data_IF_221088616349
#
_entry.id   IF_221088616349
#
_cell.length_a   1.000
_cell.length_b   1.000
_cell.length_c   1.000
_cell.angle_alpha   90.00
_cell.angle_beta   90.00
_cell.angle_gamma   90.00
#
_symmetry.space_group_name_H-M   'P 1'
#
loop_
_entity.id
_entity.type
_entity.pdbx_description
1 polymer ?
#
# COMPACT_ATOMS: atom_id res chain seq x y z
N UNK A 1 -2.88 -5.65 9.07
CA UNK A 1 -4.40 -6.56 8.50
C UNK A 1 -5.46 -5.11 9.01
N UNK A 2 -5.56 -4.70 7.63
CA UNK A 2 -6.40 -3.60 7.94
C UNK A 2 -7.61 -3.83 7.24
N UNK A 3 -9.12 -4.50 8.15
CA UNK A 3 -10.35 -4.31 7.65
C UNK A 3 -11.08 -3.46 8.22
N UNK A 4 -11.78 -2.59 7.53
CA UNK A 4 -12.56 -2.01 7.91
C UNK A 4 -14.05 -1.66 7.01
N UNK A 5 -15.49 -1.85 8.10
CA UNK A 5 -16.73 -1.86 7.40
C UNK A 5 -17.31 -0.94 7.16
N UNK A 6 -18.45 -1.21 6.00
CA UNK A 6 -19.39 0.04 5.42
C UNK A 6 -19.88 -0.61 4.69
N UNK A 7 -21.07 -1.31 4.57
CA UNK A 7 -22.21 -2.16 4.09
C UNK A 7 -22.61 -1.69 2.59
N UNK A 8 -21.89 -0.74 1.77
CA UNK A 8 -22.38 -0.25 0.55
C UNK A 8 -21.19 0.19 -0.65
N UNK A 9 -19.59 0.08 -0.27
CA UNK A 9 -18.66 0.23 -0.78
C UNK A 9 -18.47 -1.62 -1.20
N UNK A 10 -18.34 -1.73 -2.41
CA UNK A 10 -17.81 -3.24 -3.20
C UNK A 10 -16.22 -3.31 -2.71
N UNK A 11 -15.74 -3.49 -1.64
CA UNK A 11 -14.19 -3.40 -1.03
C UNK A 11 -14.33 -4.68 -1.81
N UNK A 12 -12.91 -4.59 -2.72
CA UNK A 12 -12.30 -6.15 -3.56
C UNK A 12 -11.79 -5.65 -4.97
N UNK A 13 -11.14 -6.19 -5.26
CA UNK A 13 -10.39 -6.10 -6.71
C UNK A 13 -11.31 -7.21 -7.64
N UNK A 14 -11.88 -6.04 -8.98
CA UNK A 14 -13.25 -6.43 -9.61
C UNK A 14 -14.17 -7.46 -8.90
N UNK A 15 -14.45 -6.79 -7.92
CA UNK A 15 -16.08 -7.62 -6.79
C UNK A 15 -14.93 -8.74 -5.93
N UNK A 16 -14.25 -8.96 -6.02
CA UNK A 16 -13.73 -9.97 -5.26
C UNK A 16 -12.62 -9.72 -4.13
N UNK A 17 -12.98 -9.93 -2.92
CA UNK A 17 -12.50 -9.99 -1.74
C UNK A 17 -10.95 -10.21 -1.69
N UNK A 18 -9.77 -9.00 -1.75
CA UNK A 18 -8.79 -9.56 -1.37
C UNK A 18 -7.73 -9.10 -0.35
N UNK A 19 -6.60 -9.90 -0.15
CA UNK A 19 -5.64 -9.47 1.24
C UNK A 19 -4.36 -8.99 0.74
N UNK A 20 -3.39 -8.00 0.71
CA UNK A 20 -2.65 -7.17 0.54
C UNK A 20 -1.46 -7.84 1.48
N UNK A 21 -0.52 -7.90 1.41
CA UNK A 21 0.59 -8.44 2.38
C UNK A 21 1.88 -8.04 1.98
N UNK A 22 2.35 -6.86 2.92
CA UNK A 22 3.81 -6.39 2.76
C UNK A 22 4.74 -7.73 3.64
N UNK A 23 6.08 -7.63 3.00
CA UNK A 23 7.30 -8.70 3.59
C UNK A 23 8.52 -7.85 3.56
N UNK A 24 9.56 -8.89 3.92
CA UNK A 24 10.80 -8.19 4.60
C UNK A 24 11.45 -8.96 3.00
N UNK A 25 11.02 -9.73 2.34
CA UNK A 25 11.61 -10.36 0.93
C UNK A 25 11.54 -9.09 -0.19
N UNK A 26 11.17 -8.13 0.34
CA UNK A 26 10.83 -6.84 -0.27
C UNK A 26 9.55 -6.61 -1.06
N UNK A 27 8.74 -7.45 -1.35
CA UNK A 27 7.83 -7.73 -2.44
C UNK A 27 6.05 -6.93 -1.19
N UNK A 28 5.14 -6.68 -1.92
CA UNK A 28 3.83 -6.57 -1.61
C UNK A 28 3.11 -7.60 -2.24
N UNK A 29 2.08 -8.77 -1.90
CA UNK A 29 1.22 -9.67 -2.43
C UNK A 29 0.19 -9.26 -2.31
N UNK A 30 -0.74 -9.22 -3.09
CA UNK A 30 -2.37 -9.50 -3.30
C UNK A 30 -2.75 -11.10 -3.48
N UNK A 31 -3.95 -11.17 -2.61
CA UNK A 31 -4.39 -12.38 -2.36
C UNK A 31 -6.00 -12.65 -2.60
N UNK A 32 -6.24 -13.42 -3.65
CA UNK A 32 -7.70 -13.45 -3.29
C UNK A 32 -8.20 -14.38 -2.22
N UNK A 33 -9.48 -13.75 -1.28
CA UNK A 33 -9.42 -14.20 -0.52
C UNK A 33 -10.68 -15.61 -0.18
N UNK A 34 -11.04 -15.86 -1.69
CA UNK A 34 -11.94 -17.18 -1.99
C UNK A 34 -11.65 -17.95 -1.75
N UNK A 35 -10.49 -17.79 -2.58
CA UNK A 35 -9.79 -19.12 -3.21
C UNK A 35 -7.87 -19.44 -2.72
N UNK A 36 -7.60 -18.17 -2.20
CA UNK A 36 -6.70 -18.42 -1.22
C UNK A 36 -5.11 -18.24 -1.55
N UNK A 37 -5.32 -18.26 -3.12
CA UNK A 37 -3.79 -17.92 -3.96
C UNK A 37 -3.41 -16.89 -3.90
N UNK A 38 -2.35 -16.47 -4.38
CA UNK A 38 -1.74 -14.90 -5.02
C UNK A 38 -2.62 -14.42 -6.22
N UNK A 39 -2.83 -13.28 -6.24
CA UNK A 39 -3.27 -12.65 -7.31
C UNK A 39 -2.18 -12.38 -8.30
N UNK A 40 -1.88 -12.34 -9.67
CA UNK A 40 -0.46 -12.03 -10.33
C UNK A 40 0.95 -12.40 -9.79
N UNK A 41 1.45 -11.62 -10.25
CA UNK A 41 3.08 -11.77 -9.71
C UNK A 41 3.23 -10.46 -8.70
N UNK A 42 4.29 -10.80 -7.54
CA UNK A 42 4.37 -9.96 -6.77
C UNK A 42 4.65 -8.33 -7.29
N UNK A 43 4.09 -7.10 -6.63
CA UNK A 43 3.99 -5.69 -6.86
C UNK A 43 5.29 -5.65 -6.33
N UNK A 44 6.46 -4.98 -7.52
CA UNK A 44 8.27 -5.15 -7.30
C UNK A 44 8.07 -3.96 -8.11
N UNK A 45 7.54 -2.98 -8.46
CA UNK A 45 7.66 -1.71 -9.19
C UNK A 45 9.24 -1.08 -8.41
N UNK A 46 9.85 -0.72 -8.99
CA UNK A 46 11.01 -0.15 -7.51
C UNK A 46 11.05 -1.34 -6.70
N UNK A 47 12.70 -1.86 -6.54
CA UNK A 47 13.00 -2.74 -5.70
C UNK A 47 13.49 -2.14 -4.69
N UNK A 48 12.05 -2.04 -3.82
CA UNK A 48 12.74 -1.59 -2.14
C UNK A 48 14.21 -1.72 -1.90
N UNK A 49 14.63 -0.79 -1.16
CA UNK A 49 16.45 -0.85 -1.16
C UNK A 49 16.18 -1.68 0.60
N UNK A 50 15.29 -2.01 0.98
CA UNK A 50 14.65 -2.50 2.18
C UNK A 50 13.55 -3.71 2.42
N UNK A 51 13.00 -3.92 3.28
CA UNK A 51 11.06 -4.86 3.85
C UNK A 51 10.72 -3.44 3.46
N UNK A 52 9.41 -4.08 3.32
CA UNK A 52 7.76 -3.51 3.03
C UNK A 52 7.93 -3.33 4.38
N UNK A 53 7.61 -2.41 5.63
CA UNK A 53 7.06 -2.83 6.86
C UNK A 53 5.32 -2.45 6.71
N UNK A 54 4.86 -1.66 5.70
CA UNK A 54 4.02 -0.94 5.72
C UNK A 54 2.51 -1.01 4.67
N UNK A 55 1.81 -1.57 4.83
CA UNK A 55 0.48 -1.25 3.74
C UNK A 55 -0.75 -1.12 4.14
N UNK A 56 -1.29 -0.02 3.64
CA UNK A 56 -2.58 0.48 3.70
C UNK A 56 -3.64 0.34 2.54
N UNK A 57 -4.84 0.05 2.37
CA UNK A 57 -5.57 -0.41 1.38
C UNK A 57 -7.09 0.83 1.19
N UNK A 58 -7.37 1.25 0.43
CA UNK A 58 -8.30 2.49 0.60
C UNK A 58 -8.96 1.65 -1.10
N UNK A 59 -10.22 2.47 -1.14
CA UNK A 59 -11.09 2.75 -2.78
C UNK A 59 -11.09 4.43 -2.52
N UNK A 60 -9.96 5.30 -3.68
CA UNK A 60 -10.10 6.23 -4.00
C UNK A 60 -10.22 6.47 -5.65
N UNK A 61 -11.76 7.46 -5.77
CA UNK A 61 -12.47 7.62 -6.83
C UNK A 61 -12.75 6.79 -7.63
N UNK A 62 -13.29 5.53 -6.86
CA UNK A 62 -13.83 3.92 -7.24
C UNK A 62 -12.79 3.17 -7.65
N UNK A 63 -11.79 3.68 -7.48
CA UNK A 63 -10.00 2.70 -7.86
C UNK A 63 -9.86 2.42 -6.58
N UNK A 64 -9.44 1.09 -6.54
CA UNK A 64 -9.06 -0.21 -5.46
C UNK A 64 -7.37 0.07 -5.35
N UNK A 65 -6.73 0.99 -4.30
CA UNK A 65 -5.26 1.26 -4.31
C UNK A 65 -4.82 0.41 -3.05
N UNK A 66 -3.20 0.13 -2.80
CA UNK A 66 -2.70 0.24 -1.60
C UNK A 66 -1.79 0.83 -2.20
N UNK A 67 -1.28 1.46 -0.88
CA UNK A 67 0.12 2.62 -0.48
C UNK A 67 0.93 1.53 0.49
N UNK A 68 1.92 1.45 0.49
CA UNK A 68 3.27 0.65 0.73
C UNK A 68 4.82 1.38 0.94
N UNK A 69 4.73 1.05 2.14
CA UNK A 69 5.75 1.78 3.00
C UNK A 69 6.97 0.88 3.03
N UNK A 70 8.33 1.15 2.89
CA UNK A 70 9.19 0.36 3.47
C UNK A 70 10.75 1.11 3.02
N UNK A 71 11.97 0.76 2.69
CA UNK A 71 13.02 1.02 2.99
C UNK A 71 13.86 1.02 3.61
N UNK A 72 15.44 1.16 3.62
CA UNK A 72 16.77 0.78 4.09
C UNK A 72 16.51 2.28 5.55
N UNK A 73 17.94 2.08 6.12
CA UNK A 73 18.19 3.07 7.37
C UNK A 73 17.99 4.15 7.17
N UNK A 74 18.46 5.12 5.99
CA UNK A 74 18.74 6.43 5.55
C UNK A 74 17.49 6.68 4.22
N UNK A 75 16.64 5.75 4.05
CA UNK A 75 16.00 6.02 2.73
C UNK A 75 14.58 5.04 2.96
N UNK A 76 13.07 6.17 2.90
CA UNK A 76 11.87 5.18 3.16
C UNK A 76 11.62 5.61 1.80
N UNK A 77 10.81 4.39 1.37
CA UNK A 77 9.71 4.33 0.00
C UNK A 77 8.54 4.48 0.25
N UNK A 78 7.93 5.10 -0.60
CA UNK A 78 6.44 4.87 -0.13
C UNK A 78 5.93 5.17 -1.91
N UNK A 79 5.41 3.97 -2.10
CA UNK A 79 4.72 3.26 -3.52
C UNK A 79 2.74 3.38 -3.44
N UNK A 80 2.51 4.40 -4.42
CA UNK A 80 0.69 3.74 -4.47
C UNK A 80 0.70 2.56 -5.58
N UNK A 81 -0.71 1.82 -5.15
CA UNK A 81 -0.37 0.78 -6.49
C UNK A 81 -1.60 0.74 -6.81
N UNK A 82 -2.25 0.50 -8.19
CA UNK A 82 -3.77 0.10 -8.60
C UNK A 82 -3.85 -1.36 -8.46
N UNK A 83 -4.44 -1.58 -7.38
CA UNK A 83 -4.92 -3.23 -7.06
C UNK A 83 -5.42 -4.11 -8.44
N UNK A 84 -6.48 -3.10 -9.16
CA UNK A 84 -6.58 -4.00 -10.40
C UNK A 84 -5.71 -4.02 -11.49
N UNK A 85 -4.98 -3.59 -11.74
CA UNK A 85 -3.95 -3.71 -12.43
C UNK A 85 -2.54 -4.07 -12.19
N UNK A 86 -2.41 -3.90 -10.82
CA UNK A 86 -0.94 -4.35 -9.91
C UNK A 86 0.18 -3.10 -10.47
N UNK A 87 0.02 -2.30 -10.89
CA UNK A 87 0.75 -1.28 -11.52
C UNK A 87 0.89 0.15 -10.35
N UNK A 88 2.50 0.49 -9.82
CA UNK A 88 2.16 1.95 -9.82
C UNK A 88 1.55 3.13 -10.35
N UNK A 89 0.73 4.09 -9.36
CA UNK A 89 0.59 4.91 -9.55
C UNK A 89 1.40 6.36 -8.99
N UNK A 90 1.46 6.87 -10.05
CA UNK A 90 2.31 8.22 -10.03
C UNK A 90 4.05 7.87 -9.69
N UNK A 91 4.36 9.01 -9.24
CA UNK A 91 5.72 8.85 -8.46
C UNK A 91 6.16 8.37 -7.34
N UNK A 92 7.32 7.50 -7.04
CA UNK A 92 7.63 7.14 -5.54
C UNK A 92 7.79 8.21 -5.05
N UNK A 93 7.77 8.43 -3.59
CA UNK A 93 7.70 9.59 -2.65
C UNK A 93 8.71 8.77 -2.07
N UNK A 94 10.38 9.36 -1.59
CA UNK A 94 11.44 8.82 -1.35
C UNK A 94 11.31 9.88 0.14
N UNK A 95 11.50 9.13 1.09
CA UNK A 95 11.42 9.99 2.23
C UNK A 95 13.46 10.16 3.55
N UNK A 96 13.82 10.66 3.59
CA UNK A 96 15.11 10.62 4.50
C UNK A 96 15.21 9.48 5.93
N UNK A 97 14.35 8.71 5.90
CA UNK A 97 14.45 7.41 6.89
C UNK A 97 13.30 6.58 6.63
N UNK A 98 13.85 5.28 7.14
CA UNK A 98 12.98 4.23 6.63
C UNK A 98 11.11 4.63 7.28
N UNK A 99 10.28 3.84 6.64
CA UNK A 99 9.00 3.67 6.80
C UNK A 99 8.54 2.35 8.06
N UNK A 100 8.03 2.94 8.48
CA UNK A 100 7.28 1.99 9.72
C UNK A 100 5.49 2.00 9.56
N UNK A 101 5.04 3.10 9.13
CA UNK A 101 3.92 2.63 8.96
C UNK A 101 3.02 3.54 8.20
N UNK A 102 1.99 3.59 7.01
CA UNK A 102 1.16 4.19 6.29
C UNK A 102 -0.27 3.96 6.65
N UNK A 103 -0.95 5.25 6.76
CA UNK A 103 -2.45 5.02 7.04
C UNK A 103 -2.68 6.10 5.71
N UNK A 104 -4.31 5.65 5.37
CA UNK A 104 -5.29 6.56 4.46
C UNK A 104 -6.05 6.83 5.79
N UNK A 105 -6.62 7.88 5.62
CA UNK A 105 -7.65 8.46 6.45
C UNK A 105 -9.19 8.57 5.56
N UNK A 106 -10.19 8.20 6.14
CA UNK A 106 -11.70 8.38 5.22
C UNK A 106 -11.55 9.54 4.71
N UNK A 107 -10.71 11.03 4.51
CA UNK A 107 -10.70 12.12 3.71
C UNK A 107 -9.43 12.20 2.97
N UNK A 108 -9.23 10.65 2.65
CA UNK A 108 -8.38 10.52 1.77
C UNK A 108 -6.72 11.19 1.84
N UNK A 109 -6.62 11.44 3.21
CA UNK A 109 -4.99 12.35 3.50
C UNK A 109 -4.05 10.61 3.56
N UNK A 110 -2.48 10.72 3.34
CA UNK A 110 -2.26 10.00 3.78
C UNK A 110 -1.22 10.33 4.39
N UNK A 111 -1.23 9.63 5.65
CA UNK A 111 0.07 9.68 6.74
C UNK A 111 0.94 8.88 6.94
N UNK A 112 2.32 8.96 6.93
CA UNK A 112 3.51 8.43 6.66
C UNK A 112 4.42 8.25 8.36
N UNK A 113 4.56 7.56 8.90
CA UNK A 113 5.50 7.50 10.18
C UNK A 113 6.65 7.31 9.40
N UNK A 114 7.33 7.44 9.56
CA UNK A 114 8.91 7.51 9.42
C UNK A 114 10.34 8.09 10.25
N UNK A 115 11.33 7.01 10.31
CA UNK A 115 12.27 7.13 11.30
C UNK A 115 11.44 7.66 12.62
N UNK A 116 11.67 9.09 13.38
CA UNK A 116 11.17 9.61 14.71
C UNK A 116 10.40 10.55 14.19
N UNK A 117 9.38 10.81 12.81
CA UNK A 117 8.83 11.88 12.15
C UNK A 117 7.51 11.32 11.60
N UNK A 118 6.78 11.92 11.31
CA UNK A 118 5.28 11.80 10.64
C UNK A 118 5.27 12.83 9.32
N UNK A 119 4.84 12.10 8.18
CA UNK A 119 4.47 13.31 7.36
C UNK A 119 2.71 12.73 7.05
N UNK A 120 2.16 14.30 6.61
CA UNK A 120 0.90 14.18 6.34
C UNK A 120 0.71 14.54 5.17
N UNK A 121 0.42 13.90 4.02
CA UNK A 121 -0.04 14.38 2.76
C UNK A 121 -1.22 14.25 2.32
N UNK A 122 -1.25 15.57 1.32
CA UNK A 122 -2.52 15.91 1.09
C UNK A 122 -2.54 15.83 -0.69
N UNK A 123 -3.95 15.65 -1.31
CA UNK A 123 -4.22 15.84 -2.47
C UNK A 123 -4.27 17.20 -2.90
N UNK A 124 -3.32 18.24 -4.03
CA UNK A 124 -3.30 19.05 -4.27
C UNK A 124 -4.41 19.26 -4.99
#
# INVERSE_FOLDING_TARGET
>A
MAVDGGADARWGVDGRPVAVTSSNDKTVRVWDLTTGWPVGEPLTGGRYSGAVNAVATAVVDGRPVAVTGGGGENVGEVRVWDLTTGRPLGAELVLPAAVHTVVITSDGRLVVGFGREIAVLTRC
#
